data_IF_306261671929
#
_entry.id   IF_306261671929
#
_cell.length_a   1.000
_cell.length_b   1.000
_cell.length_c   1.000
_cell.angle_alpha   90.00
_cell.angle_beta   90.00
_cell.angle_gamma   90.00
#
_symmetry.space_group_name_H-M   'P 1'
#
loop_
_entity.id
_entity.type
_entity.pdbx_description
1 polymer ?
#
# COMPACT_ATOMS: atom_id res chain seq x y z
N UNK A 1 -12.67 22.13 22.84
CA UNK A 1 -11.26 20.93 21.68
C UNK A 1 -12.51 19.94 20.99
N UNK A 2 -11.42 19.83 19.62
CA UNK A 2 -12.13 19.07 18.29
C UNK A 2 -12.35 18.25 18.60
N UNK A 3 -13.31 17.03 18.37
CA UNK A 3 -13.66 15.95 18.65
C UNK A 3 -12.42 15.03 18.26
N UNK A 4 -12.53 15.00 17.00
CA UNK A 4 -11.03 14.31 15.99
C UNK A 4 -10.04 14.72 17.12
N UNK A 5 -9.17 15.47 17.64
CA UNK A 5 -8.08 15.49 18.38
C UNK A 5 -8.16 14.34 19.14
N UNK A 6 -9.33 14.44 19.80
CA UNK A 6 -9.45 13.59 21.00
C UNK A 6 -9.45 11.96 20.63
N UNK A 7 -10.26 11.90 19.92
CA UNK A 7 -10.55 10.38 18.73
C UNK A 7 -9.24 10.08 18.61
N UNK A 8 -7.81 11.03 17.71
CA UNK A 8 -6.67 10.42 17.98
C UNK A 8 -5.81 10.10 18.52
N UNK A 9 -6.24 10.55 19.83
CA UNK A 9 -5.46 10.19 20.84
C UNK A 9 -4.69 8.26 20.96
N UNK A 10 -5.78 8.03 20.93
CA UNK A 10 -5.57 5.80 20.56
C UNK A 10 -4.91 5.51 19.87
N UNK A 11 -4.50 6.82 18.61
CA UNK A 11 -3.20 5.82 17.70
C UNK A 11 -2.27 5.56 18.22
N UNK A 12 -1.82 4.78 17.85
CA UNK A 12 -0.32 4.70 17.80
C UNK A 12 0.56 5.61 17.43
N UNK A 13 0.00 6.20 16.01
CA UNK A 13 0.81 7.86 15.73
C UNK A 13 -0.18 8.71 15.45
N UNK A 14 -0.34 9.67 16.56
CA UNK A 14 -1.08 10.34 16.15
C UNK A 14 -0.63 11.79 15.26
N UNK A 15 -1.67 12.01 14.09
CA UNK A 15 -1.38 12.64 13.23
C UNK A 15 -1.57 14.20 13.67
N UNK A 16 -1.45 15.08 14.66
CA UNK A 16 -1.91 16.22 15.28
C UNK A 16 -0.57 16.34 15.86
N UNK A 17 0.04 15.52 16.28
CA UNK A 17 1.80 15.95 16.71
C UNK A 17 2.03 16.19 15.79
N UNK A 18 2.85 16.17 14.43
CA UNK A 18 2.79 16.32 13.19
C UNK A 18 2.50 17.58 12.92
N UNK A 19 3.57 18.96 12.93
CA UNK A 19 3.24 20.09 13.07
C UNK A 19 4.11 20.84 12.33
N UNK A 20 5.12 20.14 11.92
CA UNK A 20 6.71 20.37 11.38
C UNK A 20 7.21 19.16 10.46
N UNK A 21 7.84 19.71 9.43
CA UNK A 21 8.52 18.44 8.66
C UNK A 21 9.74 17.26 9.24
N UNK A 22 10.04 18.27 10.19
CA UNK A 22 11.30 17.97 11.09
C UNK A 22 10.37 16.61 11.96
N UNK A 23 9.05 17.20 12.65
CA UNK A 23 8.64 15.89 13.65
C UNK A 23 8.17 14.80 12.57
N UNK A 24 7.58 14.95 11.39
CA UNK A 24 6.89 14.24 10.38
C UNK A 24 8.16 13.16 10.36
N UNK A 25 9.38 13.70 9.69
CA UNK A 25 10.54 12.74 9.56
C UNK A 25 10.72 12.14 11.16
N UNK A 26 10.85 12.18 11.78
CA UNK A 26 11.03 11.47 13.37
C UNK A 26 10.30 10.20 13.05
N UNK A 27 8.96 10.47 12.99
CA UNK A 27 8.08 9.37 12.80
C UNK A 27 7.90 8.46 12.15
N UNK A 28 8.42 8.83 10.61
CA UNK A 28 8.60 8.22 9.52
C UNK A 28 10.17 7.39 9.35
N UNK A 29 11.32 8.02 10.53
CA UNK A 29 11.80 6.77 10.45
C UNK A 29 11.58 5.86 11.68
N UNK A 30 10.46 5.90 12.76
CA UNK A 30 10.18 4.92 13.18
C UNK A 30 9.31 3.88 12.48
N UNK A 31 8.50 4.21 11.40
CA UNK A 31 8.24 3.85 9.98
C UNK A 31 9.32 2.70 9.61
N UNK A 32 10.22 1.52 10.53
CA UNK A 32 11.33 0.79 9.65
C UNK A 32 10.57 0.18 8.17
N UNK A 33 11.39 0.37 7.40
CA UNK A 33 11.32 -0.47 6.22
C UNK A 33 10.63 0.29 4.56
N UNK A 34 9.82 2.17 4.41
CA UNK A 34 10.35 3.05 4.02
C UNK A 34 11.66 2.90 3.54
N UNK A 35 12.17 2.82 2.17
CA UNK A 35 13.76 2.64 1.80
C UNK A 35 13.88 3.50 1.44
N UNK A 36 12.92 4.65 1.28
CA UNK A 36 12.78 6.12 0.30
C UNK A 36 12.24 7.14 0.98
N UNK A 37 12.56 7.13 2.15
CA UNK A 37 11.74 8.07 3.28
C UNK A 37 12.28 9.38 2.93
N UNK A 38 13.99 9.37 2.30
CA UNK A 38 14.58 10.55 2.13
C UNK A 38 14.01 11.04 1.05
N UNK A 39 13.76 10.65 -0.02
CA UNK A 39 13.03 10.80 -1.04
C UNK A 39 11.71 11.20 -1.22
N UNK A 40 11.30 10.70 -0.38
CA UNK A 40 9.29 11.01 -0.81
C UNK A 40 9.69 12.60 0.21
N UNK A 41 10.77 12.76 1.52
CA UNK A 41 10.50 13.92 2.18
C UNK A 41 11.63 14.86 1.24
N UNK A 42 12.52 14.46 0.41
CA UNK A 42 12.87 15.48 -0.20
C UNK A 42 12.39 15.79 -1.76
N UNK A 43 11.25 15.37 -2.13
CA UNK A 43 10.01 15.45 -3.40
C UNK A 43 9.84 17.15 -2.94
N UNK A 44 9.92 17.39 -4.11
CA UNK A 44 8.93 19.11 -4.32
C UNK A 44 7.35 18.54 -4.32
N UNK A 45 6.46 17.90 -3.34
CA UNK A 45 5.34 17.38 -3.71
C UNK A 45 4.33 19.08 -4.14
N UNK A 46 3.48 19.08 -4.81
CA UNK A 46 2.56 20.10 -5.21
C UNK A 46 2.00 20.55 -4.03
N UNK A 47 1.18 19.64 -3.46
CA UNK A 47 0.54 20.06 -2.28
C UNK A 47 1.56 19.48 -0.68
N UNK A 48 0.89 20.52 0.21
CA UNK A 48 1.70 20.11 1.46
C UNK A 48 2.03 19.21 2.40
N UNK A 49 3.33 18.83 2.18
CA UNK A 49 3.95 17.68 2.60
C UNK A 49 3.36 17.06 4.15
N UNK A 50 2.94 18.10 5.40
CA UNK A 50 2.89 17.75 6.26
C UNK A 50 1.29 17.28 6.37
N UNK A 51 0.40 18.37 5.41
CA UNK A 51 -0.75 17.03 5.31
C UNK A 51 -1.15 15.98 4.44
N UNK A 52 -0.45 15.80 3.54
CA UNK A 52 -0.34 14.51 3.14
C UNK A 52 0.14 13.73 4.34
N UNK A 53 0.63 13.51 5.01
CA UNK A 53 1.22 12.32 6.24
C UNK A 53 0.24 12.30 6.87
N UNK A 54 -0.27 13.36 7.42
CA UNK A 54 -1.71 13.27 8.31
C UNK A 54 -2.83 12.90 7.42
N UNK A 55 -3.00 12.87 6.17
CA UNK A 55 -4.10 12.25 5.60
C UNK A 55 -3.82 10.65 5.40
N UNK A 56 -2.64 10.66 4.83
CA UNK A 56 -2.01 9.04 4.99
C UNK A 56 -2.26 8.21 6.11
N UNK A 57 -1.93 9.55 7.37
CA UNK A 57 -2.21 8.15 8.49
C UNK A 57 -3.86 8.11 9.09
N UNK A 58 -4.55 8.73 8.64
CA UNK A 58 -5.58 9.09 9.36
C UNK A 58 -6.54 8.29 8.23
N UNK A 59 -6.22 7.88 6.85
CA UNK A 59 -7.17 7.17 6.38
C UNK A 59 -6.55 5.72 5.75
N UNK A 60 -5.23 5.61 6.43
CA UNK A 60 -5.19 3.78 5.90
C UNK A 60 -4.52 3.65 7.61
N UNK A 61 -4.38 3.95 8.88
CA UNK A 61 -4.06 3.50 9.72
C UNK A 61 -5.09 2.60 10.15
N UNK A 62 -4.69 1.19 10.57
CA UNK A 62 -5.46 -0.14 11.06
C UNK A 62 -6.65 0.86 12.23
N UNK A 63 -5.86 1.59 13.95
CA UNK A 63 -6.35 2.22 14.55
C UNK A 63 -6.90 3.55 14.38
N UNK A 64 -6.93 4.07 13.13
CA UNK A 64 -7.48 5.31 13.00
C UNK A 64 -9.12 5.41 13.04
N UNK A 65 -9.39 6.70 13.92
CA UNK A 65 -10.69 6.52 14.21
C UNK A 65 -11.85 6.92 13.06
N UNK A 66 -11.00 7.01 12.02
CA UNK A 66 -12.08 6.96 10.75
C UNK A 66 -12.40 5.69 10.10
N UNK A 67 -11.33 4.28 10.57
CA UNK A 67 -11.80 2.82 10.27
C UNK A 67 -12.28 2.08 11.26
N UNK A 68 -12.88 2.90 12.67
CA UNK A 68 -13.46 1.67 13.37
C UNK A 68 -15.00 1.06 12.66
N UNK A 69 -14.79 0.07 13.17
CA UNK A 69 -15.93 -0.80 12.60
C UNK A 69 -17.15 0.03 13.59
N UNK A 70 -18.70 -0.19 12.53
CA UNK A 70 -18.84 -0.30 11.32
C UNK A 70 -18.13 0.47 10.10
N UNK A 71 -17.34 0.49 9.80
CA UNK A 71 -16.72 1.88 8.71
C UNK A 71 -17.65 2.26 7.68
N UNK A 72 -17.46 3.67 7.76
CA UNK A 72 -17.91 4.01 6.60
C UNK A 72 -17.74 4.13 5.11
N UNK A 73 -18.35 4.26 4.20
CA UNK A 73 -17.66 4.08 2.71
C UNK A 73 -16.64 4.83 2.75
N UNK A 74 -15.41 4.32 1.88
CA UNK A 74 -14.13 4.83 1.60
C UNK A 74 -14.24 6.23 0.70
N UNK A 75 -15.06 6.89 0.28
CA UNK A 75 -15.08 8.10 -0.48
C UNK A 75 -15.18 9.31 1.13
N UNK A 76 -16.38 8.82 1.69
CA UNK A 76 -16.19 9.53 3.05
C UNK A 76 -15.07 9.72 3.76
N UNK A 77 -14.86 8.90 4.17
CA UNK A 77 -13.36 8.37 4.90
C UNK A 77 -12.33 9.45 4.39
N UNK A 78 -12.01 9.29 3.09
CA UNK A 78 -10.99 10.28 2.08
C UNK A 78 -11.54 11.52 2.33
N UNK A 79 -12.64 11.62 1.81
CA UNK A 79 -13.02 13.49 2.19
C UNK A 79 -12.84 13.80 3.95
N UNK A 80 -13.03 12.81 5.17
CA UNK A 80 -13.01 13.57 6.00
C UNK A 80 -11.66 13.20 6.75
N UNK A 81 -10.88 12.28 6.30
CA UNK A 81 -9.80 12.92 6.37
C UNK A 81 -8.88 13.75 5.75
N UNK A 82 -8.98 14.06 4.45
CA UNK A 82 -8.37 15.39 3.68
C UNK A 82 -8.79 16.43 4.77
N UNK A 83 -10.00 17.12 5.12
CA UNK A 83 -10.76 18.00 6.24
C UNK A 83 -10.03 18.06 7.25
N UNK A 84 -9.60 16.80 7.93
CA UNK A 84 -8.78 16.54 9.25
C UNK A 84 -7.96 17.14 8.94
N UNK A 85 -7.13 16.32 8.25
CA UNK A 85 -5.40 17.05 7.61
C UNK A 85 -5.20 18.22 7.42
N UNK A 86 -5.98 19.33 6.85
CA UNK A 86 -6.29 20.76 6.92
C UNK A 86 -5.66 21.16 5.46
N UNK A 87 -6.66 19.94 4.41
CA UNK A 87 -6.58 20.11 2.97
C UNK A 87 -8.06 21.15 2.67
N UNK A 88 -7.86 22.90 2.59
CA UNK A 88 -8.98 23.68 1.79
C UNK A 88 -9.64 23.34 0.79
N UNK A 89 -10.86 23.57 0.93
CA UNK A 89 -11.72 23.73 -0.25
C UNK A 89 -12.07 24.71 -0.89
N UNK A 90 -12.18 24.75 -2.49
CA UNK A 90 -13.36 26.04 -3.08
C UNK A 90 -14.42 25.59 -3.75
N UNK A 91 -15.20 26.32 -3.17
CA UNK A 91 -16.61 25.69 -3.39
C UNK A 91 -16.85 24.10 -3.38
N UNK A 92 -16.88 23.93 -1.82
CA UNK A 92 -17.16 22.60 -1.89
C UNK A 92 -16.08 21.42 -2.39
N UNK A 93 -15.07 21.61 -3.46
CA UNK A 93 -14.30 20.94 -3.88
C UNK A 93 -12.53 20.85 -3.39
N UNK A 94 -12.19 19.85 -3.52
CA UNK A 94 -11.09 19.62 -3.22
C UNK A 94 -10.01 20.26 -4.57
N UNK A 95 -8.92 21.00 -4.45
CA UNK A 95 -7.89 21.44 -5.44
C UNK A 95 -7.69 20.02 -6.70
N UNK A 96 -8.17 20.47 -7.52
CA UNK A 96 -7.58 18.85 -8.48
C UNK A 96 -6.48 18.03 -8.02
N UNK A 97 -5.49 18.66 -8.07
CA UNK A 97 -3.93 17.99 -7.67
C UNK A 97 -4.00 17.31 -6.47
N UNK A 98 -5.02 17.66 -5.33
CA UNK A 98 -5.04 16.72 -3.74
C UNK A 98 -5.77 16.07 -4.46
N UNK A 99 -7.14 15.73 -5.04
CA UNK A 99 -7.99 14.81 -6.01
C UNK A 99 -6.77 13.65 -6.32
N UNK A 100 -6.19 14.16 -7.68
CA UNK A 100 -5.55 13.40 -8.07
C UNK A 100 -4.39 12.69 -7.55
N UNK A 101 -3.49 13.10 -6.84
CA UNK A 101 -2.96 12.59 -6.29
C UNK A 101 -3.00 12.04 -4.70
N UNK A 102 -3.88 12.15 -3.87
CA UNK A 102 -4.72 11.63 -2.77
C UNK A 102 -5.70 10.60 -2.87
N UNK A 103 -5.85 11.09 -3.68
CA UNK A 103 -7.74 10.30 -3.77
C UNK A 103 -7.63 8.97 -4.54
N UNK A 104 -7.12 9.44 -6.06
CA UNK A 104 -6.67 8.83 -7.18
C UNK A 104 -5.30 8.08 -7.03
N UNK A 105 -4.67 8.55 -6.46
CA UNK A 105 -3.27 8.02 -6.39
C UNK A 105 -2.49 7.74 -7.38
N UNK A 106 -2.72 8.91 -8.41
CA UNK A 106 -1.83 8.94 -9.50
C UNK A 106 -0.30 9.37 -9.16
N UNK A 107 0.36 10.23 -7.62
CA UNK A 107 1.43 10.92 -7.66
C UNK A 107 1.91 8.97 -7.44
N UNK A 108 3.22 8.62 -8.02
CA UNK A 108 4.43 7.71 -7.76
C UNK A 108 4.40 7.98 -6.22
N UNK A 109 4.90 8.26 -6.09
CA UNK A 109 5.76 9.06 -4.20
C UNK A 109 4.97 8.97 -3.39
N UNK A 110 3.37 9.04 -3.50
CA UNK A 110 2.45 9.35 -2.71
C UNK A 110 2.28 7.74 -2.90
N UNK A 111 1.74 6.67 -3.74
CA UNK A 111 1.27 5.81 -3.65
C UNK A 111 2.60 4.65 -3.03
N UNK A 112 3.73 5.07 -3.58
CA UNK A 112 5.22 4.15 -2.58
C UNK A 112 4.79 4.35 -1.47
N UNK A 113 4.77 5.69 -0.78
CA UNK A 113 4.62 6.06 0.55
C UNK A 113 3.36 5.03 1.17
N UNK A 114 2.00 4.78 0.56
CA UNK A 114 0.91 4.37 1.16
C UNK A 114 1.05 2.86 1.26
N UNK A 115 1.72 2.39 0.11
CA UNK A 115 1.77 0.63 -0.34
C UNK A 115 2.92 0.65 1.39
N UNK A 116 3.98 1.35 1.22
CA UNK A 116 4.92 0.93 2.11
C UNK A 116 4.38 0.85 3.38
N UNK A 117 3.76 1.77 3.75
CA UNK A 117 2.73 2.27 5.44
C UNK A 117 2.29 1.18 5.25
N UNK A 118 1.06 0.29 4.33
CA UNK A 118 0.12 -0.77 4.37
C UNK A 118 1.28 -2.09 4.66
N UNK A 119 2.27 -1.91 4.07
CA UNK A 119 3.42 -3.25 4.76
C UNK A 119 3.78 -3.36 5.86
N UNK A 120 3.95 -1.84 6.65
CA UNK A 120 4.75 -2.05 7.81
C UNK A 120 3.36 -2.57 8.85
N UNK A 121 2.25 -1.83 8.51
CA UNK A 121 1.31 -2.45 9.26
C UNK A 121 0.70 -3.96 9.45
N UNK A 122 0.85 -3.92 7.66
CA UNK A 122 0.32 -5.69 7.61
C UNK A 122 1.63 -6.71 7.15
N UNK A 123 2.41 -6.18 7.89
CA UNK A 123 4.05 -6.81 7.74
C UNK A 123 3.31 -8.34 7.18
N UNK A 124 3.21 -8.55 8.19
CA UNK A 124 2.50 -10.54 8.43
C UNK A 124 1.98 -10.98 6.97
N UNK A 125 1.13 -10.61 6.73
CA UNK A 125 0.33 -10.51 5.14
C UNK A 125 1.06 -10.43 4.26
N UNK A 126 1.88 -9.02 4.39
CA UNK A 126 2.72 -8.75 2.88
C UNK A 126 4.08 -9.61 3.10
N UNK A 127 5.03 -10.09 3.68
CA UNK A 127 5.57 -11.83 4.00
C UNK A 127 4.94 -12.53 3.72
N UNK A 128 3.71 -13.33 3.83
CA UNK A 128 2.86 -14.31 3.51
C UNK A 128 2.75 -13.93 2.15
N UNK A 129 2.30 -12.86 1.63
CA UNK A 129 1.98 -12.72 -0.25
C UNK A 129 3.45 -13.25 -1.04
N UNK A 130 4.67 -12.56 -0.43
CA UNK A 130 5.93 -12.90 -0.61
C UNK A 130 6.53 -14.37 -0.50
N UNK A 131 6.17 -15.17 0.36
CA UNK A 131 6.16 -15.88 0.50
C UNK A 131 5.65 -17.04 -0.78
N UNK A 132 4.58 -16.96 -0.24
CA UNK A 132 3.47 -17.63 -1.81
C UNK A 132 3.70 -17.10 -3.32
N UNK A 133 4.12 -16.33 -3.61
CA UNK A 133 4.93 -15.90 -4.61
C UNK A 133 5.83 -16.60 -4.95
N UNK A 134 7.01 -16.82 -4.35
CA UNK A 134 8.18 -16.95 -4.13
C UNK A 134 7.98 -18.87 -4.68
N UNK A 135 6.96 -19.50 -3.63
CA UNK A 135 6.52 -20.98 -3.77
C UNK A 135 6.13 -21.31 -5.33
N UNK A 136 5.36 -20.31 -5.54
CA UNK A 136 4.68 -20.61 -6.96
C UNK A 136 5.15 -20.50 -8.26
N UNK A 137 6.38 -19.64 -8.05
CA UNK A 137 7.26 -19.38 -9.33
C UNK A 137 8.54 -20.61 -9.02
N UNK A 138 8.61 -21.06 -7.62
CA UNK A 138 9.86 -22.15 -7.67
C UNK A 138 9.21 -23.52 -7.65
N UNK A 139 7.67 -23.67 -7.76
CA UNK A 139 7.13 -24.39 -8.32
C UNK A 139 6.79 -24.75 -9.70
N UNK A 140 6.67 -23.87 -10.34
CA UNK A 140 6.58 -23.50 -11.82
C UNK A 140 8.04 -23.61 -12.25
N UNK A 141 9.32 -23.37 -11.49
CA UNK A 141 10.99 -23.97 -12.53
C UNK A 141 10.84 -25.16 -11.73
N UNK A 142 10.21 -25.91 -11.31
CA UNK A 142 10.52 -27.66 -10.74
C UNK A 142 9.74 -28.39 -12.33
N UNK A 143 8.36 -27.67 -12.11
CA UNK A 143 7.88 -28.10 -13.57
C UNK A 143 8.37 -28.00 -14.79
N UNK A 144 9.52 -27.31 -15.01
CA UNK A 144 10.06 -27.12 -16.35
C UNK A 144 11.27 -27.79 -16.58
N UNK A 145 11.65 -28.14 -15.27
CA UNK A 145 13.12 -29.46 -15.73
C UNK A 145 12.85 -30.90 -16.45
N UNK A 146 13.39 -31.22 -17.51
CA UNK A 146 13.06 -32.17 -18.09
C UNK A 146 13.07 -33.46 -17.70
N UNK A 147 11.93 -34.80 -17.47
CA UNK A 147 12.30 -35.71 -16.52
C UNK A 147 11.40 -36.64 -17.81
N UNK A 148 12.14 -38.16 -17.74
CA UNK A 148 11.67 -39.24 -18.53
C UNK A 148 11.05 -40.07 -17.82
N UNK A 149 10.91 -40.06 -16.29
CA UNK A 149 10.24 -41.16 -15.52
C UNK A 149 8.94 -41.04 -15.06
N UNK A 150 8.25 -42.04 -14.62
CA UNK A 150 6.58 -41.97 -13.79
C UNK A 150 6.39 -40.91 -13.23
N UNK A 151 7.79 -41.51 -12.27
CA UNK A 151 8.01 -41.11 -10.60
C UNK A 151 7.58 -39.30 -10.87
N UNK A 152 7.96 -38.78 -11.56
CA UNK A 152 8.64 -37.78 -11.62
C UNK A 152 7.38 -36.93 -12.47
N UNK A 153 6.42 -37.37 -13.67
CA UNK A 153 5.44 -37.03 -13.68
C UNK A 153 4.07 -36.71 -13.12
N UNK A 154 4.01 -37.57 -11.61
CA UNK A 154 3.42 -37.65 -10.46
C UNK A 154 4.12 -36.51 -9.75
N UNK A 155 4.86 -35.91 -9.06
CA UNK A 155 5.59 -34.96 -8.53
C UNK A 155 5.18 -33.35 -9.50
N UNK A 156 5.28 -33.64 -10.43
CA UNK A 156 4.88 -32.31 -11.64
C UNK A 156 3.01 -32.01 -11.65
N UNK A 157 2.50 -33.55 -11.10
CA UNK A 157 1.05 -33.18 -10.89
C UNK A 157 0.82 -32.51 -9.66
N UNK A 158 1.15 -32.91 -8.66
CA UNK A 158 1.12 -32.73 -7.08
C UNK A 158 1.55 -30.90 -6.69
N UNK A 159 3.29 -30.22 -7.69
CA UNK A 159 2.85 -29.45 -7.48
C UNK A 159 2.28 -27.98 -8.44
N UNK A 160 1.50 -28.64 -9.43
CA UNK A 160 0.30 -28.17 -10.43
C UNK A 160 -0.80 -27.92 -9.09
N UNK A 161 -1.06 -28.61 -8.31
CA UNK A 161 -2.36 -28.76 -7.36
C UNK A 161 -1.89 -27.90 -6.47
N UNK A 162 -0.64 -27.93 -5.60
CA UNK A 162 -0.27 -27.17 -4.71
C UNK A 162 -0.26 -25.06 -4.88
N UNK A 163 -0.26 -25.50 -6.57
CA UNK A 163 0.11 -23.76 -7.21
C UNK A 163 -1.37 -23.34 -7.25
N UNK A 164 -2.31 -24.02 -7.29
CA UNK A 164 -4.15 -24.22 -7.38
C UNK A 164 -4.48 -23.08 -6.11
N UNK A 165 -3.71 -23.84 -4.70
CA UNK A 165 -3.78 -23.96 -3.33
C UNK A 165 -3.43 -22.42 -3.27
N UNK A 166 -2.19 -22.29 -3.47
CA UNK A 166 -1.26 -21.39 -3.34
C UNK A 166 -1.90 -19.87 -4.47
N UNK A 167 -2.48 -20.42 -5.52
CA UNK A 167 -3.29 -18.84 -5.65
C UNK A 167 -4.26 -18.19 -5.13
N UNK A 168 -4.95 -19.56 -4.61
CA UNK A 168 -6.77 -19.05 -3.62
C UNK A 168 -6.13 -18.59 -2.74
N UNK A 169 -5.10 -19.06 -1.84
CA UNK A 169 -4.46 -18.61 -0.48
C UNK A 169 -4.01 -16.67 -0.80
N UNK A 170 -3.44 -16.81 -2.11
CA UNK A 170 -2.47 -15.61 -2.18
C UNK A 170 -3.63 -14.67 -2.38
N UNK A 171 -4.78 -15.21 -3.08
CA UNK A 171 -5.97 -14.41 -3.56
C UNK A 171 -6.80 -14.01 -2.11
N UNK A 172 -6.88 -14.32 -1.08
CA UNK A 172 -7.23 -14.25 0.26
C UNK A 172 -6.48 -13.21 0.63
N UNK A 173 -4.75 -13.25 0.95
CA UNK A 173 -4.14 -12.57 1.45
C UNK A 173 -3.48 -11.04 0.92
N UNK A 174 -4.27 -11.36 -0.55
CA UNK A 174 -4.32 -9.90 -1.59
C UNK A 174 -5.58 -8.81 -0.65
N UNK A 175 -6.56 -9.71 -0.84
CA UNK A 175 -8.06 -8.90 -0.50
C UNK A 175 -8.14 -8.88 1.10
N UNK A 176 -7.33 -9.05 1.73
CA UNK A 176 -7.14 -8.83 3.06
C UNK A 176 -6.13 -7.87 3.20
N UNK A 177 -5.00 -7.70 2.66
CA UNK A 177 -3.92 -7.29 2.67
C UNK A 177 -4.61 -5.19 1.74
N UNK A 178 -5.41 -5.26 0.81
CA UNK A 178 -5.61 -3.78 0.27
C UNK A 178 -7.00 -3.27 1.26
N UNK A 179 -7.74 -4.58 1.48
CA UNK A 179 -9.01 -4.24 2.14
C UNK A 179 -9.79 -4.06 1.60
N UNK A 180 -10.92 -2.54 1.49
CA UNK A 180 -11.78 -1.91 0.69
C UNK A 180 -10.82 -0.78 -0.28
N UNK A 181 -9.27 -0.93 -0.11
CA UNK A 181 -8.70 0.31 -0.84
C UNK A 181 -8.37 -0.27 -2.24
N UNK A 182 -9.18 -0.67 -3.32
CA UNK A 182 -9.10 -1.20 -4.43
C UNK A 182 -8.49 0.00 -5.66
N UNK A 183 -8.41 1.15 -5.18
CA UNK A 183 -7.11 2.28 -6.41
C UNK A 183 -5.73 1.93 -5.36
N UNK A 184 -5.45 1.20 -4.63
CA UNK A 184 -4.23 0.83 -3.80
C UNK A 184 -3.25 -0.24 -5.60
N UNK A 185 -4.33 -1.12 -5.04
CA UNK A 185 -4.50 -2.52 -5.90
C UNK A 185 -3.75 -2.16 -7.18
N UNK A 186 -5.11 -1.37 -7.99
CA UNK A 186 -5.08 -0.92 -9.16
C UNK A 186 -3.73 -0.56 -9.53
N UNK A 187 -3.19 0.68 -8.55
CA UNK A 187 -1.78 1.47 -9.14
C UNK A 187 -0.48 0.69 -8.83
N UNK A 188 -0.95 -0.75 -8.08
CA UNK A 188 -0.02 -1.22 -7.87
C UNK A 188 -0.18 -2.57 -9.32
N UNK A 189 -1.08 -2.69 -9.73
CA UNK A 189 -0.71 -3.60 -10.66
C UNK A 189 0.19 -2.76 -12.04
N UNK A 190 -0.64 -1.32 -12.19
CA UNK A 190 -0.06 -0.52 -13.14
C UNK A 190 1.84 -0.40 -13.02
N UNK A 191 2.30 -0.19 -11.73
CA UNK A 191 3.85 0.01 -11.58
C UNK A 191 4.30 -1.42 -11.24
N UNK A 192 3.81 -2.58 -11.31
CA UNK A 192 4.40 -4.10 -11.64
C UNK A 192 4.59 -4.12 -13.00
N UNK A 193 3.47 -3.91 -13.60
CA UNK A 193 3.63 -4.12 -15.17
C UNK A 193 4.45 -3.30 -16.01
N UNK A 194 4.47 -1.99 -15.43
CA UNK A 194 5.59 -1.15 -15.70
C UNK A 194 6.94 -1.46 -15.89
N UNK A 195 7.45 -1.88 -14.61
CA UNK A 195 8.72 -2.75 -14.79
C UNK A 195 9.00 -3.35 -15.22
N UNK A 196 8.11 -4.53 -15.74
CA UNK A 196 8.11 -6.23 -16.45
C UNK A 196 8.46 -5.29 -17.78
N UNK A 197 7.99 -4.20 -18.24
CA UNK A 197 8.08 -3.61 -19.67
C UNK A 197 9.58 -2.74 -20.00
N UNK A 198 10.04 -2.20 -19.03
CA UNK A 198 11.39 -1.10 -19.08
C UNK A 198 12.77 -2.54 -18.66
N UNK A 199 12.69 -4.13 -18.14
CA UNK A 199 12.95 -5.22 -17.88
C UNK A 199 13.24 -5.73 -19.39
N UNK A 200 12.14 -5.85 -20.33
CA UNK A 200 12.19 -6.58 -21.52
C UNK A 200 13.07 -5.45 -22.51
N UNK A 201 12.45 -4.23 -22.73
CA UNK A 201 13.49 -3.35 -23.04
C UNK A 201 14.85 -3.27 -23.15
N UNK A 202 15.59 -3.97 -21.82
CA UNK A 202 16.90 -3.54 -21.39
C UNK A 202 17.60 -4.23 -21.30
N UNK A 203 17.28 -5.77 -21.72
CA UNK A 203 17.40 -7.34 -22.31
C UNK A 203 17.33 -7.39 -23.89
N UNK A 204 16.95 -6.46 -24.76
CA UNK A 204 17.34 -6.36 -25.73
C UNK A 204 18.28 -5.39 -26.14
N UNK A 205 18.91 -4.85 -26.26
CA UNK A 205 19.94 -3.90 -25.86
C UNK A 205 21.39 -4.65 -26.11
#
# INVERSE_FOLDING_TARGET
MDSSIEQAKGMAINPFEIKSYTEARKYLKEIKGLRDLNEFCTTKLYIPFVHTIKYILLLYSEDSFLNKKPMRPLEERQLKAAQIAGFEKSDDKYHPQVRHMLFDLTSEQVFEFVFNYLVYQKNYIWSEICALEYQIVENQRLRMVATEEMADMTKKAALTKHNKEFHLALKDYMNEFYGDHDEIRSAFDIHKSGLVTIELYAKEK
#
